data_IF_399538330728
#
_entry.id   IF_399538330728
#
_cell.length_a   1.000
_cell.length_b   1.000
_cell.length_c   1.000
_cell.angle_alpha   90.00
_cell.angle_beta   90.00
_cell.angle_gamma   90.00
#
_symmetry.space_group_name_H-M   'P 1'
#
loop_
_entity.id
_entity.type
_entity.pdbx_description
1 polymer ?
#
# COMPACT_ATOMS: atom_id res chain seq x y z
N UNK A 1 14.44 34.21 -0.50
CA UNK A 1 15.22 35.05 -1.67
C UNK A 1 14.82 34.51 -3.24
N UNK A 2 13.77 33.84 -3.10
CA UNK A 2 13.62 33.96 -4.55
C UNK A 2 12.71 35.19 -5.60
N UNK A 3 12.50 35.81 -4.28
CA UNK A 3 11.70 36.91 -5.01
C UNK A 3 11.75 37.86 -5.12
N UNK A 4 13.37 38.51 -4.75
CA UNK A 4 13.89 39.65 -4.76
C UNK A 4 15.17 39.72 -5.67
N UNK A 5 15.31 40.11 -7.04
CA UNK A 5 16.34 40.40 -7.95
C UNK A 5 17.14 40.92 -7.05
N UNK A 6 18.97 40.30 -7.22
CA UNK A 6 19.50 41.14 -6.45
C UNK A 6 20.51 41.94 -7.57
N UNK A 7 20.44 43.12 -7.52
CA UNK A 7 21.24 44.15 -8.39
C UNK A 7 22.29 44.95 -8.69
N UNK A 8 23.45 45.36 -9.19
CA UNK A 8 24.43 45.95 -8.87
C UNK A 8 24.75 46.84 -10.30
N UNK A 9 25.20 48.17 -9.51
CA UNK A 9 25.41 49.31 -10.36
C UNK A 9 27.23 49.14 -10.38
N UNK A 10 27.99 49.39 -11.48
CA UNK A 10 29.61 49.70 -11.97
C UNK A 10 29.47 51.09 -12.22
N UNK A 11 30.61 52.27 -11.36
CA UNK A 11 30.44 53.34 -11.41
C UNK A 11 29.39 54.52 -11.44
N UNK A 12 28.46 54.11 -10.04
CA UNK A 12 27.62 54.89 -9.56
C UNK A 12 28.36 55.86 -8.42
N UNK A 13 27.93 56.88 -8.64
CA UNK A 13 28.32 57.72 -7.74
C UNK A 13 27.69 58.11 -6.26
N UNK A 14 27.62 58.34 -4.87
CA UNK A 14 27.41 58.40 -3.85
C UNK A 14 25.94 59.44 -4.25
N UNK A 15 26.34 59.86 -4.85
CA UNK A 15 24.98 61.22 -5.63
C UNK A 15 23.74 61.00 -6.03
N UNK A 16 23.95 59.56 -6.75
CA UNK A 16 22.93 58.79 -7.51
C UNK A 16 22.20 58.07 -6.19
N UNK A 17 22.37 58.09 -5.19
CA UNK A 17 21.79 57.18 -3.96
C UNK A 17 20.77 58.47 -3.02
N UNK A 18 20.74 59.94 -3.14
CA UNK A 18 20.18 60.66 -2.46
C UNK A 18 19.36 61.39 -3.09
N UNK A 19 18.16 61.60 -2.81
CA UNK A 19 17.10 62.12 -3.21
C UNK A 19 17.65 64.02 -3.12
N UNK A 20 16.52 64.61 -4.23
CA UNK A 20 16.81 66.06 -4.12
C UNK A 20 16.92 66.65 -2.63
N UNK A 21 16.40 66.63 -1.78
CA UNK A 21 16.51 67.09 -0.16
C UNK A 21 17.85 66.90 0.58
N UNK A 22 18.46 65.72 0.25
CA UNK A 22 19.95 65.23 0.08
C UNK A 22 19.82 64.09 1.41
N UNK A 23 18.49 63.49 1.44
CA UNK A 23 18.27 62.17 1.94
C UNK A 23 18.46 60.98 1.23
N UNK A 24 19.35 59.99 1.91
CA UNK A 24 19.68 58.72 1.18
C UNK A 24 18.03 57.83 0.72
N UNK A 25 18.24 58.47 -0.44
CA UNK A 25 16.82 56.97 -0.93
C UNK A 25 16.75 55.81 -0.33
N UNK A 26 15.20 55.46 0.23
CA UNK A 26 14.54 54.42 0.76
C UNK A 26 15.25 53.30 -0.36
N UNK A 27 15.56 51.85 0.19
CA UNK A 27 16.00 51.00 -0.35
C UNK A 27 15.04 50.52 -1.15
N UNK A 28 13.43 50.37 -1.22
CA UNK A 28 12.28 50.10 -2.31
C UNK A 28 12.48 50.90 -3.06
N UNK A 29 12.74 52.17 -3.01
CA UNK A 29 12.88 52.84 -4.47
C UNK A 29 14.15 53.40 -5.19
N UNK A 30 15.37 52.53 -4.63
CA UNK A 30 16.13 52.23 -5.17
C UNK A 30 15.76 50.80 -6.17
N UNK A 31 15.20 50.05 -5.62
CA UNK A 31 14.74 49.17 -6.33
C UNK A 31 13.37 48.87 -7.33
N UNK A 32 12.95 50.30 -7.40
CA UNK A 32 11.79 50.06 -7.65
C UNK A 32 11.99 51.44 -9.01
N UNK A 33 13.09 52.44 -9.53
CA UNK A 33 12.91 52.40 -10.71
C UNK A 33 14.29 53.94 -10.82
N UNK A 34 14.61 54.67 -9.50
CA UNK A 34 15.09 55.83 -9.61
C UNK A 34 16.94 55.71 -9.81
N UNK A 35 17.05 54.32 -9.39
CA UNK A 35 18.33 54.22 -9.93
C UNK A 35 19.05 54.21 -11.53
N UNK A 36 18.10 53.97 -12.14
CA UNK A 36 17.58 53.37 -13.66
C UNK A 36 17.86 54.51 -14.29
N UNK A 37 17.88 55.95 -14.25
CA UNK A 37 17.75 57.36 -14.23
C UNK A 37 18.91 58.02 -14.43
N UNK A 38 20.59 57.61 -13.82
CA UNK A 38 21.29 57.93 -13.61
C UNK A 38 21.76 58.89 -14.71
N UNK A 39 22.05 60.24 -14.78
CA UNK A 39 22.84 60.96 -16.02
C UNK A 39 24.09 60.31 -15.90
N UNK A 40 24.71 60.83 -16.96
CA UNK A 40 26.34 60.54 -17.86
C UNK A 40 27.51 61.25 -16.43
N UNK A 41 28.36 60.42 -16.12
CA UNK A 41 29.37 61.12 -15.25
C UNK A 41 29.91 62.37 -15.71
N UNK A 42 29.73 64.02 -15.16
CA UNK A 42 30.17 64.84 -16.10
C UNK A 42 31.39 65.05 -15.99
N UNK A 43 32.56 64.42 -14.90
CA UNK A 43 34.22 64.60 -15.45
C UNK A 43 34.42 63.32 -16.35
N UNK A 44 34.27 62.22 -16.44
CA UNK A 44 34.98 61.33 -17.19
C UNK A 44 34.02 61.02 -18.24
N UNK A 45 32.47 61.56 -18.43
CA UNK A 45 31.75 61.12 -19.53
C UNK A 45 31.41 59.84 -19.71
N UNK A 46 31.59 58.70 -18.32
CA UNK A 46 31.35 57.47 -18.61
C UNK A 46 29.55 57.19 -17.92
N UNK A 47 28.82 56.28 -18.65
CA UNK A 47 27.96 55.68 -18.21
C UNK A 47 27.78 54.42 -17.33
N UNK A 48 27.09 54.80 -15.96
CA UNK A 48 27.09 53.21 -15.69
C UNK A 48 26.36 52.52 -15.68
N UNK A 49 27.49 51.36 -15.38
CA UNK A 49 26.74 49.86 -16.07
C UNK A 49 25.61 49.06 -14.94
N UNK A 50 24.52 49.11 -15.56
CA UNK A 50 23.63 48.24 -14.18
C UNK A 50 23.78 46.65 -14.69
N UNK A 51 23.92 46.26 -13.50
CA UNK A 51 23.15 44.72 -14.22
C UNK A 51 22.63 44.25 -12.83
N UNK A 52 22.61 42.71 -13.26
CA UNK A 52 21.33 42.22 -12.64
C UNK A 52 22.02 40.74 -12.19
N UNK A 53 22.49 40.17 -11.01
CA UNK A 53 22.88 38.92 -10.54
C UNK A 53 21.85 37.98 -11.23
N UNK A 54 22.77 36.79 -11.85
CA UNK A 54 22.11 35.69 -12.57
C UNK A 54 21.06 35.12 -11.56
N UNK A 55 19.82 35.10 -11.23
CA UNK A 55 19.19 34.59 -9.92
C UNK A 55 19.63 33.02 -10.25
N UNK A 56 19.38 32.52 -9.08
CA UNK A 56 19.84 31.00 -9.01
C UNK A 56 18.82 30.44 -9.57
N UNK A 57 18.60 29.50 -9.96
CA UNK A 57 17.21 28.24 -10.39
C UNK A 57 16.78 27.81 -9.34
N UNK A 58 15.79 27.71 -9.15
CA UNK A 58 14.89 26.71 -7.93
C UNK A 58 14.88 26.03 -8.43
N UNK A 59 15.34 25.05 -9.81
CA UNK A 59 15.09 24.01 -10.27
C UNK A 59 16.76 23.61 -9.31
N UNK A 60 17.63 24.09 -8.75
CA UNK A 60 18.42 23.68 -7.96
C UNK A 60 18.08 22.93 -6.99
N UNK A 61 17.18 23.62 -6.49
CA UNK A 61 16.29 23.50 -4.71
C UNK A 61 15.24 22.09 -4.83
N UNK A 62 15.07 22.26 -6.09
CA UNK A 62 13.81 21.25 -6.33
C UNK A 62 15.20 19.73 -6.41
N UNK A 63 15.72 19.89 -7.18
CA UNK A 63 16.52 19.00 -7.54
C UNK A 63 17.77 18.60 -6.33
N UNK A 64 18.03 19.24 -5.12
CA UNK A 64 18.34 18.83 -4.05
C UNK A 64 17.63 17.99 -3.37
N UNK A 65 15.74 18.58 -3.01
CA UNK A 65 15.10 17.73 -2.66
C UNK A 65 14.65 16.04 -3.25
N UNK A 66 14.64 16.15 -4.47
CA UNK A 66 14.87 15.01 -5.36
C UNK A 66 16.41 13.83 -4.80
N UNK A 67 16.85 14.32 -4.47
CA UNK A 67 18.07 14.02 -4.41
C UNK A 67 17.74 13.39 -2.59
N UNK A 68 17.22 14.35 -1.75
CA UNK A 68 17.25 13.96 -0.26
C UNK A 68 16.35 13.07 -0.21
N UNK A 69 15.17 13.07 -1.36
CA UNK A 69 14.47 11.58 -1.30
C UNK A 69 14.59 10.40 -1.72
N UNK A 70 15.57 10.56 -2.66
CA UNK A 70 16.46 9.39 -3.51
C UNK A 70 16.77 8.27 -2.02
N UNK A 71 18.11 9.39 -1.14
CA UNK A 71 18.43 8.93 -0.32
C UNK A 71 17.84 8.19 1.22
N UNK A 72 16.53 8.99 1.13
CA UNK A 72 15.78 8.62 2.11
C UNK A 72 14.87 7.51 1.68
N UNK A 73 14.27 7.04 0.20
CA UNK A 73 14.25 6.18 -0.21
C UNK A 73 15.27 4.83 -0.21
N UNK A 74 16.46 4.83 -0.14
CA UNK A 74 17.25 3.92 -0.27
C UNK A 74 17.72 3.43 0.97
N UNK A 75 17.20 4.28 2.02
CA UNK A 75 17.73 3.49 3.63
C UNK A 75 16.17 2.91 3.66
N UNK A 76 14.99 3.33 3.47
CA UNK A 76 13.88 2.42 4.37
C UNK A 76 13.11 1.51 3.11
N UNK A 77 13.91 1.39 2.21
CA UNK A 77 13.32 0.42 1.11
C UNK A 77 11.96 0.98 0.14
N UNK A 78 11.32 1.95 0.87
CA UNK A 78 10.16 2.44 -0.04
C UNK A 78 10.54 3.03 -1.40
N UNK A 79 10.02 2.87 -1.86
CA UNK A 79 10.00 3.32 -4.05
C UNK A 79 10.00 4.79 -4.03
N UNK A 80 10.65 4.87 -4.93
CA UNK A 80 10.70 6.81 -4.83
C UNK A 80 9.32 7.45 -5.63
N UNK A 81 8.82 6.54 -6.42
CA UNK A 81 7.10 7.03 -6.47
C UNK A 81 6.05 6.92 -5.33
N UNK A 82 6.41 6.10 -4.04
CA UNK A 82 5.78 6.50 -3.26
C UNK A 82 5.70 7.70 -2.64
N UNK A 83 6.77 8.66 -2.67
CA UNK A 83 6.95 10.11 -2.50
C UNK A 83 6.73 11.12 -3.22
N UNK A 84 5.84 10.58 -4.21
CA UNK A 84 5.02 11.63 -5.20
C UNK A 84 6.23 12.28 -5.82
N UNK A 85 7.61 12.01 -6.18
CA UNK A 85 8.40 12.95 -6.42
C UNK A 85 8.92 13.57 -7.83
N UNK A 86 8.49 11.70 -8.38
CA UNK A 86 8.51 10.91 -9.37
C UNK A 86 7.22 10.93 -10.28
N UNK A 87 6.70 11.48 -11.05
CA UNK A 87 5.70 11.52 -12.09
C UNK A 87 5.57 10.97 -13.21
N UNK A 88 6.57 9.85 -12.95
CA UNK A 88 6.60 9.32 -14.56
C UNK A 88 5.35 8.12 -14.90
N UNK A 89 5.47 7.76 -15.82
CA UNK A 89 4.37 7.09 -16.56
C UNK A 89 3.79 5.74 -15.59
N UNK A 90 2.34 5.30 -15.89
CA UNK A 90 2.16 3.88 -14.75
C UNK A 90 2.95 2.65 -15.10
N UNK A 91 3.52 2.25 -13.71
CA UNK A 91 4.42 1.37 -14.06
C UNK A 91 3.63 -0.32 -13.95
N UNK A 92 4.43 -0.84 -14.72
CA UNK A 92 3.39 -2.39 -14.98
C UNK A 92 3.86 -2.57 -13.78
N UNK A 93 2.62 -3.87 -13.16
CA UNK A 93 2.50 -5.07 -12.21
C UNK A 93 3.73 -5.36 -11.44
N UNK A 94 4.33 -6.22 -12.68
CA UNK A 94 5.99 -6.44 -12.24
C UNK A 94 6.82 -5.51 -11.67
N UNK A 95 6.86 -4.23 -12.50
CA UNK A 95 8.06 -2.88 -11.67
C UNK A 95 7.75 -2.89 -10.46
N UNK A 96 6.50 -3.06 -10.38
CA UNK A 96 5.63 -2.15 -9.06
C UNK A 96 6.18 -3.28 -7.58
N UNK A 97 5.92 -4.71 -8.42
CA UNK A 97 6.20 -5.52 -7.26
C UNK A 97 7.61 -5.66 -7.55
N UNK A 98 8.49 -5.02 -7.87
CA UNK A 98 10.06 -5.55 -8.42
C UNK A 98 10.65 -4.33 -7.34
N UNK A 99 9.58 -2.96 -7.85
CA UNK A 99 10.16 -2.06 -6.85
C UNK A 99 9.85 -1.66 -5.18
N UNK A 100 8.67 -3.29 -4.89
CA UNK A 100 8.54 -3.01 -3.31
C UNK A 100 9.00 -4.73 -3.06
N UNK A 101 9.71 -5.24 -3.67
CA UNK A 101 10.39 -6.54 -3.15
C UNK A 101 11.04 -6.15 -1.83
N UNK A 102 12.06 -5.70 -1.81
CA UNK A 102 12.62 -5.15 -0.64
C UNK A 102 12.14 -5.05 0.67
N UNK A 103 11.16 -4.02 0.33
CA UNK A 103 10.05 -3.97 1.45
C UNK A 103 9.32 -5.28 2.08
N UNK A 104 8.74 -5.98 0.90
CA UNK A 104 7.75 -7.25 1.25
C UNK A 104 9.08 -8.10 2.26
N UNK A 105 10.26 -8.12 1.77
CA UNK A 105 11.26 -9.18 2.45
C UNK A 105 11.59 -8.64 3.78
N UNK A 106 11.54 -6.94 4.03
CA UNK A 106 11.45 -6.86 5.27
C UNK A 106 10.36 -7.16 5.99
N UNK A 107 9.12 -6.76 5.43
CA UNK A 107 7.84 -7.35 6.21
C UNK A 107 7.76 -8.70 6.25
N UNK A 108 7.73 -9.46 6.12
CA UNK A 108 8.12 -10.82 6.03
C UNK A 108 9.33 -11.18 7.63
N UNK A 109 10.37 -10.39 7.38
CA UNK A 109 11.44 -10.75 8.32
C UNK A 109 10.60 -9.74 9.51
N UNK A 110 10.00 -9.20 9.95
CA UNK A 110 9.86 -8.18 10.86
C UNK A 110 8.92 -9.68 11.59
N UNK A 111 7.62 -10.29 10.29
CA UNK A 111 6.21 -10.97 10.63
C UNK A 111 6.94 -12.52 11.54
N UNK A 112 8.25 -12.76 11.19
CA UNK A 112 8.98 -14.00 11.41
C UNK A 112 9.62 -13.50 13.29
N UNK A 113 10.22 -12.40 12.84
CA UNK A 113 10.70 -11.92 14.38
C UNK A 113 9.61 -11.50 15.15
N UNK A 114 8.39 -11.27 14.83
CA UNK A 114 7.10 -10.71 15.77
C UNK A 114 6.28 -11.71 16.40
N UNK A 115 5.99 -12.39 15.33
CA UNK A 115 4.89 -13.66 15.58
C UNK A 115 5.26 -14.64 16.64
N UNK A 116 6.35 -15.15 16.61
CA UNK A 116 6.82 -15.73 18.00
C UNK A 116 6.32 -15.51 19.83
N UNK A 117 7.09 -14.13 19.30
CA UNK A 117 7.17 -12.80 20.59
C UNK A 117 6.02 -12.79 20.62
N UNK A 118 5.02 -12.18 19.98
CA UNK A 118 3.36 -12.12 20.08
C UNK A 118 3.12 -13.70 20.85
N UNK A 119 3.04 -14.73 20.40
CA UNK A 119 2.28 -15.80 20.81
C UNK A 119 3.05 -15.93 22.34
N UNK A 120 4.10 -15.68 22.51
CA UNK A 120 4.67 -15.64 23.88
C UNK A 120 4.34 -15.24 24.83
N UNK A 121 4.19 -13.86 24.39
CA UNK A 121 3.47 -12.63 25.27
C UNK A 121 1.99 -13.05 25.71
N UNK A 122 0.82 -13.15 24.73
CA UNK A 122 -0.15 -14.00 25.12
C UNK A 122 -0.33 -15.06 25.93
N UNK A 123 0.85 -16.16 25.57
CA UNK A 123 0.64 -17.35 26.53
C UNK A 123 1.30 -17.08 27.88
N UNK A 124 2.21 -15.58 28.11
CA UNK A 124 2.47 -15.18 29.34
C UNK A 124 1.56 -14.44 30.09
N UNK A 125 0.92 -13.78 29.45
CA UNK A 125 -0.83 -12.82 30.03
C UNK A 125 -1.70 -13.89 30.13
N UNK A 126 -1.87 -15.10 29.30
CA UNK A 126 -3.06 -16.37 30.34
C UNK A 126 -2.40 -16.35 31.80
N UNK A 127 -1.28 -17.15 31.68
CA UNK A 127 -0.80 -17.50 32.90
C UNK A 127 -0.72 -16.22 34.02
N UNK A 128 -0.30 -15.40 33.93
CA UNK A 128 -0.52 -14.27 34.94
C UNK A 128 -2.11 -13.54 35.19
N UNK A 129 -2.86 -14.12 34.23
CA UNK A 129 -4.36 -14.05 34.50
C UNK A 129 -4.98 -14.93 35.26
N UNK A 130 -4.36 -16.33 35.20
CA UNK A 130 -5.43 -17.63 35.89
C UNK A 130 -4.20 -18.01 36.84
N UNK A 131 -3.03 -17.26 37.20
CA UNK A 131 -2.64 -17.33 38.40
C UNK A 131 -1.35 -18.47 38.62
N UNK A 132 -0.86 -19.15 36.90
CA UNK A 132 -0.30 -20.51 36.72
C UNK A 132 0.73 -20.85 36.58
N UNK A 133 1.77 -21.35 37.07
CA UNK A 133 2.86 -21.49 37.34
C UNK A 133 3.71 -21.60 36.06
N UNK A 134 2.74 -22.48 34.94
CA UNK A 134 3.13 -22.47 33.34
C UNK A 134 2.40 -22.30 32.54
N UNK A 135 2.07 -22.11 30.88
CA UNK A 135 1.87 -22.19 30.01
C UNK A 135 0.64 -22.97 29.94
N UNK A 136 -0.78 -23.08 29.72
CA UNK A 136 -1.57 -24.29 29.44
C UNK A 136 -1.00 -24.95 27.87
N UNK A 137 -1.06 -26.36 27.75
CA UNK A 137 -0.61 -26.67 27.26
C UNK A 137 -1.20 -26.85 25.47
N UNK A 138 -1.81 -26.11 25.42
CA UNK A 138 -3.12 -25.71 24.33
C UNK A 138 -2.35 -24.20 23.76
N UNK A 139 -1.76 -23.39 24.91
CA UNK A 139 -1.31 -21.76 23.76
C UNK A 139 0.72 -22.35 23.74
N UNK A 140 1.01 -23.59 24.03
CA UNK A 140 1.94 -23.91 23.51
C UNK A 140 1.67 -24.03 21.62
N UNK A 141 0.61 -24.25 20.75
CA UNK A 141 0.75 -24.26 19.73
C UNK A 141 0.17 -23.24 19.03
N UNK A 142 -0.08 -22.09 19.88
CA UNK A 142 -0.39 -20.52 19.96
C UNK A 142 0.60 -19.85 18.37
N UNK A 143 -0.04 -19.38 17.62
CA UNK A 143 1.08 -19.05 16.56
C UNK A 143 0.34 -17.89 15.84
N UNK A 144 0.75 -16.81 15.55
CA UNK A 144 0.39 -15.91 15.14
C UNK A 144 -0.10 -16.25 13.67
N UNK A 145 -1.19 -15.24 12.93
CA UNK A 145 -1.65 -15.47 11.72
C UNK A 145 -1.41 -14.45 10.98
N UNK A 146 -0.35 -14.32 9.94
CA UNK A 146 0.25 -12.95 8.98
C UNK A 146 -1.10 -12.38 7.85
N UNK A 147 -1.16 -11.61 8.09
CA UNK A 147 -1.65 -11.51 6.46
C UNK A 147 -0.05 -11.13 5.30
N UNK A 148 -0.60 -11.78 4.00
CA UNK A 148 0.63 -12.00 3.06
C UNK A 148 0.81 -10.28 3.26
N UNK A 149 2.20 -9.49 2.89
CA UNK A 149 2.14 -8.72 2.97
C UNK A 149 2.32 -7.85 1.33
N UNK A 150 2.70 -9.36 0.89
CA UNK A 150 2.53 -9.27 -0.70
C UNK A 150 0.98 -9.26 -1.00
N UNK A 151 -0.15 -8.03 -1.21
CA UNK A 151 -1.68 -8.46 -1.52
C UNK A 151 -1.20 -8.77 -3.48
N UNK A 152 -1.41 -9.96 -4.02
CA UNK A 152 -1.24 -10.12 -5.18
C UNK A 152 -3.27 -9.74 -5.88
N UNK A 153 -3.17 -9.02 -6.92
CA UNK A 153 -4.35 -8.57 -7.08
C UNK A 153 -4.92 -9.57 -7.35
N UNK A 154 -6.35 -9.54 -6.70
CA UNK A 154 -7.53 -10.93 -6.42
C UNK A 154 -7.54 -11.90 -7.49
N UNK A 155 -7.47 -11.30 -8.83
CA UNK A 155 -7.24 -12.15 -10.15
C UNK A 155 -6.26 -13.18 -10.45
N UNK A 156 -5.25 -12.88 -9.83
CA UNK A 156 -4.20 -13.40 -9.80
C UNK A 156 -3.99 -14.51 -8.33
N UNK A 157 -4.41 -13.84 -7.44
CA UNK A 157 -4.39 -15.06 -6.51
C UNK A 157 -5.52 -16.24 -7.31
N UNK A 158 -6.80 -16.11 -8.00
CA UNK A 158 -7.41 -16.95 -8.24
C UNK A 158 -6.89 -18.03 -9.39
N UNK A 159 -5.99 -17.57 -10.07
CA UNK A 159 -5.45 -18.19 -11.23
C UNK A 159 -4.37 -18.96 -9.92
N UNK A 160 -3.97 -18.36 -9.61
CA UNK A 160 -2.74 -19.51 -8.36
C UNK A 160 -3.48 -20.29 -7.94
N UNK A 161 -4.67 -20.16 -6.84
CA UNK A 161 -5.41 -21.41 -6.09
C UNK A 161 -5.99 -22.61 -7.28
N UNK A 162 -6.40 -22.21 -8.36
CA UNK A 162 -7.02 -23.59 -9.60
C UNK A 162 -5.95 -24.05 -9.45
N UNK A 163 -4.47 -23.47 -9.94
CA UNK A 163 -3.42 -24.11 -10.53
C UNK A 163 -2.79 -24.89 -9.00
N UNK A 164 -2.90 -24.74 -7.85
CA UNK A 164 -2.94 -25.38 -6.41
C UNK A 164 -3.52 -26.54 -6.84
N UNK A 165 -4.78 -26.58 -6.55
CA UNK A 165 -5.54 -27.29 -6.30
C UNK A 165 -5.71 -27.97 -7.72
N UNK A 166 -5.10 -28.22 -8.76
CA UNK A 166 -5.20 -28.76 -9.47
C UNK A 166 -4.17 -29.54 -9.28
N UNK A 167 -2.84 -29.19 -9.09
CA UNK A 167 -1.52 -29.85 -8.91
C UNK A 167 -2.08 -30.83 -7.35
N UNK A 168 -2.82 -30.39 -6.38
CA UNK A 168 -3.11 -30.95 -4.83
C UNK A 168 -4.56 -31.08 -4.65
N UNK A 169 -5.34 -32.32 -5.68
CA UNK A 169 -6.58 -32.06 -5.81
C UNK A 169 -7.18 -32.53 -4.54
N UNK A 170 -6.55 -32.84 -3.02
CA UNK A 170 -7.18 -33.26 -1.94
C UNK A 170 -7.28 -31.76 -1.36
N UNK A 171 -6.39 -30.60 -1.62
CA UNK A 171 -6.80 -28.81 -1.27
C UNK A 171 -8.34 -28.86 -1.71
N UNK A 172 -8.91 -29.31 -2.59
CA UNK A 172 -10.55 -28.87 -2.69
C UNK A 172 -11.42 -29.36 -1.62
N UNK A 173 -10.98 -29.94 -1.05
CA UNK A 173 -12.04 -30.90 0.08
C UNK A 173 -10.97 -30.14 1.48
N UNK A 174 -10.00 -29.03 1.37
CA UNK A 174 -9.90 -27.96 2.46
C UNK A 174 -9.90 -26.53 2.81
N UNK A 175 -9.66 -26.24 3.66
CA UNK A 175 -10.14 -24.84 3.87
C UNK A 175 -8.98 -23.71 3.11
N UNK A 176 -7.77 -24.16 3.46
CA UNK A 176 -6.68 -23.66 3.07
C UNK A 176 -6.77 -23.07 2.20
N UNK A 177 -7.09 -23.51 0.68
CA UNK A 177 -7.38 -22.12 -0.49
C UNK A 177 -7.73 -21.12 -0.22
N UNK A 178 -9.00 -21.18 0.27
CA UNK A 178 -10.15 -20.23 0.99
C UNK A 178 -9.53 -19.01 1.47
N UNK A 179 -8.29 -19.87 2.57
CA UNK A 179 -7.57 -18.90 3.82
C UNK A 179 -6.34 -18.14 2.79
N UNK A 180 -5.89 -18.61 1.90
CA UNK A 180 -4.94 -17.92 0.94
C UNK A 180 -5.31 -17.13 -0.15
N UNK A 181 -6.83 -17.28 -0.39
CA UNK A 181 -7.57 -15.97 -1.12
C UNK A 181 -7.74 -14.71 0.60
N UNK A 182 -7.20 -14.85 1.44
CA UNK A 182 -7.08 -13.99 2.60
C UNK A 182 -8.86 -14.00 3.06
N UNK A 183 -9.41 -14.68 2.94
CA UNK A 183 -10.89 -14.53 3.72
C UNK A 183 -10.55 -14.73 4.74
N UNK A 184 -11.37 -14.37 5.55
CA UNK A 184 -11.74 -14.57 7.41
C UNK A 184 -12.18 -15.60 7.03
N UNK A 185 -11.78 -16.49 9.15
CA UNK A 185 -12.24 -17.14 9.61
C UNK A 185 -14.27 -17.61 9.85
N UNK A 186 -14.77 -15.95 9.88
CA UNK A 186 -16.32 -16.44 9.86
C UNK A 186 -16.71 -16.56 8.22
N UNK A 187 -15.97 -16.05 7.02
CA UNK A 187 -16.84 -16.26 5.60
C UNK A 187 -16.18 -17.65 5.06
N UNK A 188 -15.54 -17.92 5.81
CA UNK A 188 -14.58 -19.98 5.59
C UNK A 188 -15.83 -20.54 5.68
N UNK A 189 -16.64 -20.14 7.43
CA UNK A 189 -17.19 -21.41 7.92
C UNK A 189 -18.40 -20.83 7.31
N UNK A 190 -18.94 -19.77 6.79
CA UNK A 190 -20.39 -19.97 6.06
C UNK A 190 -20.00 -20.29 4.89
N UNK A 191 -18.84 -20.34 4.09
CA UNK A 191 -18.88 -20.97 2.63
C UNK A 191 -19.17 -22.66 2.78
N UNK A 192 -18.58 -23.09 4.03
CA UNK A 192 -18.49 -24.72 4.56
C UNK A 192 -19.42 -24.82 5.04
N UNK A 193 -20.20 -24.29 5.60
CA UNK A 193 -21.81 -24.17 6.30
C UNK A 193 -22.59 -24.41 5.00
N UNK A 194 -22.84 -23.82 3.86
CA UNK A 194 -23.81 -23.95 2.45
C UNK A 194 -23.42 -24.77 1.92
N UNK A 195 -22.18 -25.30 1.74
CA UNK A 195 -21.90 -26.58 1.09
C UNK A 195 -21.97 -27.56 1.95
N UNK A 196 -21.81 -28.05 3.04
CA UNK A 196 -22.81 -28.79 3.82
C UNK A 196 -24.00 -28.89 3.31
N UNK A 197 -25.10 -27.70 3.75
CA UNK A 197 -26.53 -28.18 3.35
C UNK A 197 -26.34 -27.92 2.10
N UNK A 198 -25.82 -27.77 1.08
CA UNK A 198 -26.12 -28.43 -0.33
C UNK A 198 -25.79 -30.06 -0.80
N UNK A 199 -25.03 -30.45 -0.12
CA UNK A 199 -24.73 -31.90 0.13
C UNK A 199 -25.74 -32.32 0.60
N UNK A 200 -26.47 -32.12 1.82
CA UNK A 200 -27.21 -32.61 2.67
C UNK A 200 -28.51 -33.02 1.65
N UNK A 201 -28.49 -31.61 1.25
CA UNK A 201 -30.15 -31.67 0.35
C UNK A 201 -29.63 -32.32 -0.97
N UNK A 202 -28.85 -32.59 -1.31
CA UNK A 202 -28.50 -33.54 -2.68
C UNK A 202 -28.79 -35.10 -2.69
N UNK A 203 -28.70 -34.98 -1.29
CA UNK A 203 -28.33 -36.41 -0.42
C UNK A 203 -30.21 -37.11 0.18
N UNK A 204 -30.64 -35.85 0.38
CA UNK A 204 -32.08 -36.40 0.67
C UNK A 204 -33.17 -36.38 -0.97
N UNK A 205 -33.11 -35.85 -1.86
CA UNK A 205 -33.03 -35.74 -2.84
C UNK A 205 -32.93 -37.16 -3.95
N UNK A 206 -31.46 -38.00 -3.42
CA UNK A 206 -31.49 -38.78 -4.17
C UNK A 206 -31.75 -40.63 -3.17
N UNK A 207 -32.71 -40.24 -2.06
CA UNK A 207 -32.98 -41.09 -1.39
C UNK A 207 -34.47 -41.70 -1.97
N UNK A 208 -34.44 -43.07 -2.38
CA UNK A 208 -35.30 -43.41 -2.89
C UNK A 208 -36.73 -43.52 -1.88
N UNK A 209 -37.47 -42.37 -2.40
CA UNK A 209 -39.01 -42.80 -1.14
C UNK A 209 -39.44 -44.16 -1.68
N UNK A 210 -39.02 -45.12 -0.47
CA UNK A 210 -39.22 -46.17 -0.17
C UNK A 210 -41.18 -46.09 -0.33
N UNK A 211 -41.60 -46.28 -1.60
CA UNK A 211 -43.32 -46.44 -1.77
C UNK A 211 -43.35 -47.68 -1.20
N UNK A 212 -43.91 -48.25 -0.49
CA UNK A 212 -44.72 -49.35 0.43
C UNK A 212 -45.13 -50.19 -0.99
N UNK A 213 -45.21 -51.43 -0.80
CA UNK A 213 -44.92 -52.17 -2.17
C UNK A 213 -46.69 -52.46 -2.15
N UNK A 214 -47.24 -52.29 -3.03
CA UNK A 214 -48.79 -52.60 -3.44
C UNK A 214 -48.85 -54.12 -3.26
N UNK A 215 -50.03 -54.17 -1.96
CA UNK A 215 -50.13 -55.93 -1.77
C UNK A 215 -50.74 -56.32 -3.39
N UNK A 216 -49.86 -57.63 -3.54
CA UNK A 216 -50.09 -58.09 -4.79
C UNK A 216 -51.54 -59.17 -3.98
N UNK A 217 -52.71 -58.61 -4.50
CA UNK A 217 -53.59 -59.59 -4.37
C UNK A 217 -53.50 -60.57 -4.93
N UNK A 218 -53.09 -61.47 -4.24
CA UNK A 218 -53.39 -63.49 -4.20
C UNK A 218 -54.73 -63.34 -3.83
N UNK A 219 -55.67 -63.77 -5.30
CA UNK A 219 -56.87 -64.13 -5.58
C UNK A 219 -56.81 -65.80 -5.70
N UNK A 220 -56.61 -66.62 -4.45
CA UNK A 220 -56.60 -68.16 -4.29
C UNK A 220 -57.75 -68.15 -4.92
N UNK A 221 -57.95 -69.94 -5.46
CA UNK A 221 -59.02 -70.22 -5.83
C UNK A 221 -60.52 -70.50 -5.31
N UNK A 222 -61.74 -70.53 -5.85
CA UNK A 222 -62.96 -71.19 -5.28
C UNK A 222 -64.24 -71.02 -6.25
N UNK A 223 -64.21 -72.11 -7.07
CA UNK A 223 -64.90 -73.40 -6.81
C UNK A 223 -66.18 -73.78 -7.21
N UNK A 224 -66.55 -74.45 -8.31
CA UNK A 224 -68.03 -74.93 -8.09
C UNK A 224 -69.16 -74.43 -9.07
N UNK A 225 -69.43 -75.66 -10.05
CA UNK A 225 -70.46 -75.72 -10.45
C UNK A 225 -71.26 -74.90 -11.42
N UNK A 226 -71.49 -75.42 -12.46
CA UNK A 226 -72.39 -76.78 -13.24
C UNK A 226 -73.49 -76.07 -14.26
N UNK A 227 -73.35 -77.50 -15.33
CA UNK A 227 -74.32 -77.36 -16.42
C UNK A 227 -74.31 -76.51 -17.57
#
# INVERSE_FOLDING_TARGET
>A
FFSSPQRYAMGADESMFVDADGEPLNQWDAILGRVWAAGRDPDTGDVPQLGQFAQSSPQAHTEQLRSLAAMFCSETSLPLNALGIVQDNPSSAQAIEAAERDLIIEARYAMDCFGPRLSRAMAVAVQIRDDLDAPPAELLRLDAKWRDPEEPMRSAAGDFLIKTVQAFPWLAESRVPLEQLGWDATTVERAWADKRRANVTSLLQRLPVNQPAAEQQATGPTGDAGI
#
